data_IF_791517831538
#
_entry.id   IF_791517831538
#
_cell.length_a   1.000
_cell.length_b   1.000
_cell.length_c   1.000
_cell.angle_alpha   90.00
_cell.angle_beta   90.00
_cell.angle_gamma   90.00
#
_symmetry.space_group_name_H-M   'P 1'
#
loop_
_entity.id
_entity.type
_entity.pdbx_description
1 polymer ?
#
# COMPACT_ATOMS: atom_id res chain seq x y z
N UNK A 1 15.54 1.75 10.54
CA UNK A 1 14.67 1.86 9.38
C UNK A 1 13.66 0.87 9.03
N UNK A 2 12.07 1.44 9.77
CA UNK A 2 11.44 0.50 9.45
C UNK A 2 10.67 -0.01 8.00
N UNK A 3 9.51 -0.60 7.55
CA UNK A 3 9.07 -1.28 6.41
C UNK A 3 8.62 0.30 5.98
N UNK A 4 7.52 1.32 6.85
CA UNK A 4 7.34 2.33 6.47
C UNK A 4 8.24 3.40 6.00
N UNK A 5 8.84 3.93 6.33
CA UNK A 5 10.70 4.42 6.08
C UNK A 5 11.02 4.03 4.87
N UNK A 6 10.67 2.42 4.47
CA UNK A 6 11.43 1.81 3.24
C UNK A 6 10.07 2.10 2.00
N UNK A 7 9.21 2.03 2.00
CA UNK A 7 8.10 2.49 1.18
C UNK A 7 7.92 3.62 1.17
N UNK A 8 8.26 4.54 2.05
CA UNK A 8 8.04 6.60 1.36
C UNK A 8 9.29 6.39 0.52
N UNK A 9 10.42 6.12 1.16
CA UNK A 9 11.68 6.18 0.36
C UNK A 9 11.52 5.95 -1.32
N UNK A 10 11.42 4.59 -1.35
CA UNK A 10 10.87 4.07 -3.15
C UNK A 10 10.01 4.93 -3.67
N UNK A 11 8.80 5.38 -3.11
CA UNK A 11 7.55 6.05 -3.26
C UNK A 11 8.01 7.63 -3.89
N UNK A 12 8.60 8.25 -3.19
CA UNK A 12 9.62 9.16 -3.28
C UNK A 12 9.90 9.33 -4.34
N UNK A 13 11.27 8.19 -4.71
CA UNK A 13 12.16 8.41 -5.67
C UNK A 13 11.41 7.68 -7.30
N UNK A 14 10.38 7.06 -7.13
CA UNK A 14 9.31 6.18 -8.27
C UNK A 14 8.81 7.74 -8.85
N UNK A 15 8.27 8.58 -7.82
CA UNK A 15 7.57 9.95 -8.36
C UNK A 15 9.10 11.37 -8.69
N UNK A 16 9.95 10.77 -8.77
CA UNK A 16 11.05 11.44 -8.69
C UNK A 16 11.60 12.79 -7.96
N UNK A 17 10.92 12.67 -6.95
CA UNK A 17 11.12 13.13 -5.78
C UNK A 17 12.79 12.92 -5.60
N UNK A 18 12.89 13.81 -3.93
CA UNK A 18 13.84 13.62 -3.27
C UNK A 18 13.20 12.34 -2.08
N UNK A 19 14.31 11.67 -2.34
CA UNK A 19 13.96 10.06 -1.45
C UNK A 19 13.05 10.26 0.16
N UNK A 20 13.64 11.25 1.17
CA UNK A 20 13.19 11.97 2.44
C UNK A 20 11.64 13.06 1.77
N UNK A 21 11.36 13.02 1.32
CA UNK A 21 10.83 14.12 0.58
C UNK A 21 9.08 13.90 1.42
N UNK A 22 8.54 12.09 1.13
CA UNK A 22 7.76 11.81 1.80
C UNK A 22 7.65 11.45 3.74
N UNK A 23 8.43 11.58 3.40
CA UNK A 23 9.04 11.20 5.18
C UNK A 23 9.13 12.17 5.98
N UNK A 24 9.15 14.18 5.66
CA UNK A 24 9.46 15.30 5.96
C UNK A 24 8.03 15.48 6.21
N UNK A 25 7.39 14.72 5.19
CA UNK A 25 5.57 15.14 5.11
C UNK A 25 4.58 13.97 6.15
N UNK A 26 5.36 13.43 7.07
CA UNK A 26 4.49 12.17 8.40
C UNK A 26 4.11 11.61 7.86
N UNK A 27 3.92 11.29 6.49
CA UNK A 27 3.54 10.12 5.52
C UNK A 27 3.32 8.82 5.96
N UNK A 28 4.87 8.45 6.58
CA UNK A 28 4.98 7.31 7.16
C UNK A 28 4.09 6.87 8.13
N UNK A 29 3.44 8.06 9.20
CA UNK A 29 2.48 7.85 10.32
C UNK A 29 1.14 7.98 9.95
N UNK A 30 0.82 7.53 8.68
CA UNK A 30 -0.20 7.87 7.70
C UNK A 30 -0.45 6.19 7.49
N UNK A 31 0.78 5.65 7.09
CA UNK A 31 1.15 3.66 7.26
C UNK A 31 -0.04 2.67 7.80
N UNK A 32 -1.00 2.64 7.16
CA UNK A 32 -1.78 1.84 8.14
C UNK A 32 -1.75 -0.05 7.20
N UNK A 33 -1.96 -0.73 7.92
CA UNK A 33 -1.41 -2.10 8.12
C UNK A 33 -3.03 -2.89 7.75
N UNK A 34 -3.93 -3.49 7.05
CA UNK A 34 -4.62 -4.10 7.58
C UNK A 34 -4.44 -5.68 7.10
N UNK A 35 -4.87 -6.19 7.97
CA UNK A 35 -4.76 -7.89 7.54
C UNK A 35 -6.18 -7.94 6.95
N UNK A 36 -6.13 -8.12 6.00
CA UNK A 36 -7.13 -9.15 5.40
C UNK A 36 -7.97 -10.59 5.24
N UNK A 37 -8.99 -11.35 5.40
CA UNK A 37 -8.46 -13.04 4.68
C UNK A 37 -9.70 -13.29 3.82
N UNK A 38 -9.51 -13.24 2.57
CA UNK A 38 -10.56 -13.74 1.93
C UNK A 38 -11.04 -15.22 1.29
N UNK A 39 -11.85 -15.72 1.13
CA UNK A 39 -12.55 -16.29 1.36
C UNK A 39 -12.40 -17.29 -0.72
N UNK A 40 -12.52 -18.00 -0.91
CA UNK A 40 -12.12 -18.51 -2.44
C UNK A 40 -13.40 -17.96 -2.96
N UNK A 41 -12.90 -17.15 -4.09
CA UNK A 41 -14.27 -16.61 -4.84
C UNK A 41 -14.00 -17.45 -6.27
N UNK A 42 -15.87 -17.55 -6.56
CA UNK A 42 -15.65 -17.86 -7.88
C UNK A 42 -15.23 -17.30 -8.64
N UNK A 43 -15.18 -15.82 -9.06
CA UNK A 43 -14.88 -15.24 -10.20
C UNK A 43 -14.02 -13.81 -9.69
N UNK A 44 -12.18 -14.40 -9.54
CA UNK A 44 -11.38 -13.37 -8.99
C UNK A 44 -11.33 -12.00 -9.77
N UNK A 45 -11.47 -12.62 -10.83
CA UNK A 45 -10.83 -11.26 -11.99
C UNK A 45 -12.16 -10.32 -11.87
N UNK A 46 -13.35 -10.48 -11.23
CA UNK A 46 -14.93 -9.65 -10.79
C UNK A 46 -14.33 -8.92 -9.60
N UNK A 47 -13.53 -9.52 -9.26
CA UNK A 47 -13.85 -9.21 -7.32
C UNK A 47 -12.49 -7.78 -7.19
N UNK A 48 -13.37 -6.94 -6.42
CA UNK A 48 -12.20 -5.83 -6.25
C UNK A 48 -12.01 -6.08 -4.37
N UNK A 49 -10.81 -6.59 -4.09
CA UNK A 49 -10.82 -7.08 -2.47
C UNK A 49 -11.30 -5.81 -1.63
N UNK A 50 -10.52 -4.80 -2.19
CA UNK A 50 -10.40 -3.58 -0.98
C UNK A 50 -10.95 -2.26 -1.85
N UNK A 51 -11.92 -1.65 -1.58
CA UNK A 51 -12.65 -0.29 -2.06
C UNK A 51 -11.90 0.79 -2.26
N UNK A 52 -11.93 1.65 -3.48
CA UNK A 52 -11.27 2.52 -3.80
C UNK A 52 -11.49 3.67 -2.07
N UNK A 53 -10.61 4.15 -2.00
CA UNK A 53 -10.53 5.31 -0.72
C UNK A 53 -9.41 7.04 -1.54
N UNK A 54 -10.03 7.52 -1.19
CA UNK A 54 -10.23 8.71 -2.38
C UNK A 54 -8.91 9.51 -1.69
N UNK A 55 -7.44 9.46 -2.53
CA UNK A 55 -6.25 9.80 -2.07
C UNK A 55 -5.45 9.24 -1.27
N UNK A 56 -5.79 7.89 -1.16
CA UNK A 56 -5.22 6.58 -0.68
C UNK A 56 -4.51 5.85 -1.60
N UNK A 57 -3.04 5.99 -1.39
CA UNK A 57 -2.58 4.83 -2.29
C UNK A 57 -2.72 3.14 -1.82
N UNK A 58 -3.26 2.29 -2.24
CA UNK A 58 -3.73 1.09 -1.39
C UNK A 58 -2.44 -0.20 -2.26
N UNK A 59 -1.48 -0.75 -1.21
CA UNK A 59 -0.73 -2.03 -1.54
C UNK A 59 -1.03 -3.17 -1.30
N UNK A 60 -1.64 -4.10 -2.11
CA UNK A 60 -2.10 -5.11 -1.58
C UNK A 60 -1.02 -6.02 -1.69
N UNK A 61 -1.13 -6.94 -0.51
CA UNK A 61 0.32 -8.01 -0.53
C UNK A 61 -0.41 -8.93 -0.03
N UNK A 62 -0.80 -9.53 -1.11
CA UNK A 62 -1.33 -11.76 -1.28
C UNK A 62 -0.35 -12.55 -0.94
N UNK A 63 -0.75 -13.89 -0.47
CA UNK A 63 -0.17 -14.86 -0.95
C UNK A 63 -0.57 -15.39 -2.14
N UNK A 64 -0.05 -16.36 -2.67
CA UNK A 64 -0.07 -17.09 -4.29
C UNK A 64 -1.71 -17.99 -4.13
N UNK A 65 -2.52 -18.08 -2.81
CA UNK A 65 -3.82 -18.69 -2.29
C UNK A 65 -4.70 -17.49 -2.09
N UNK A 66 -4.26 -16.50 -2.33
CA UNK A 66 -5.72 -15.12 -2.40
C UNK A 66 -5.56 -14.81 -3.54
#
# INVERSE_FOLDING_TARGET
MNLGDTLTELFSEALGLNKDHLKGMDFAQCLTLNGHYYPACPEPELTLAVKPIPGALIVNIGDFLQ
#
